data_IF_965345520012
#
_entry.id   IF_965345520012
#
_cell.length_a   1.000
_cell.length_b   1.000
_cell.length_c   1.000
_cell.angle_alpha   90.00
_cell.angle_beta   90.00
_cell.angle_gamma   90.00
#
_symmetry.space_group_name_H-M   'P 1'
#
loop_
_entity.id
_entity.type
_entity.pdbx_description
1 polymer ?
#
# COMPACT_ATOMS: atom_id res chain seq x y z
N UNK A 1 -5.40 -10.61 -7.31
CA UNK A 1 -6.11 -9.17 -7.79
C UNK A 1 -4.91 -8.36 -7.63
N UNK A 2 -4.73 -7.16 -8.04
CA UNK A 2 -3.74 -5.57 -7.61
C UNK A 2 -4.66 -5.23 -6.39
N UNK A 3 -3.82 -4.72 -5.61
CA UNK A 3 -3.90 -3.86 -4.30
C UNK A 3 -4.60 -2.59 -4.91
N UNK A 4 -4.57 -2.03 -5.85
CA UNK A 4 -5.68 -0.94 -7.01
C UNK A 4 -7.21 -1.72 -6.82
N UNK A 5 -7.34 -2.73 -7.79
CA UNK A 5 -8.78 -3.46 -8.09
C UNK A 5 -9.12 -3.62 -6.33
N UNK A 6 -8.89 -4.05 -5.39
CA UNK A 6 -9.01 -3.87 -3.92
C UNK A 6 -9.39 -3.06 -3.30
N UNK A 7 -8.51 -2.00 -3.36
CA UNK A 7 -9.04 -1.08 -3.04
C UNK A 7 -10.34 0.14 -3.37
N UNK A 8 -10.43 -0.05 -4.83
CA UNK A 8 -11.08 0.69 -5.66
C UNK A 8 -12.74 0.06 -5.00
N UNK A 9 -12.53 -1.23 -5.21
CA UNK A 9 -13.68 -1.82 -4.77
C UNK A 9 -14.13 -2.04 -3.16
N UNK A 10 -13.01 -1.62 -2.04
CA UNK A 10 -13.45 -1.10 -0.62
C UNK A 10 -13.88 0.17 -0.51
N UNK A 11 -13.90 1.21 -1.07
CA UNK A 11 -13.96 2.76 -1.16
C UNK A 11 -15.44 2.74 -1.75
N UNK A 12 -16.03 1.66 -2.27
CA UNK A 12 -17.42 2.27 -2.96
C UNK A 12 -17.83 2.84 -4.20
N UNK A 13 -17.08 2.84 -4.75
CA UNK A 13 -17.19 4.00 -6.26
C UNK A 13 -17.43 5.82 -5.57
N UNK A 14 -17.62 6.40 -4.87
CA UNK A 14 -17.84 7.56 -4.53
C UNK A 14 -16.46 8.23 -4.88
N UNK A 15 -14.98 7.68 -5.10
CA UNK A 15 -14.02 8.26 -5.27
C UNK A 15 -13.26 8.10 -6.17
N UNK A 16 -13.66 7.56 -7.43
CA UNK A 16 -13.35 7.53 -8.98
C UNK A 16 -13.14 9.08 -9.45
N UNK A 17 -13.54 10.21 -9.10
CA UNK A 17 -13.69 11.78 -9.35
C UNK A 17 -12.45 12.03 -8.93
N UNK A 18 -11.93 11.59 -7.74
CA UNK A 18 -10.65 12.11 -7.32
C UNK A 18 -9.21 11.33 -7.78
N UNK A 19 -9.43 9.94 -7.78
CA UNK A 19 -8.48 9.04 -8.15
C UNK A 19 -8.05 9.78 -9.88
N UNK A 20 -8.93 9.79 -10.45
CA UNK A 20 -8.83 10.36 -11.99
C UNK A 20 -8.09 12.32 -12.21
N UNK A 21 -8.05 12.98 -10.92
CA UNK A 21 -7.45 14.01 -11.24
C UNK A 21 -6.16 13.85 -10.59
N UNK A 22 -5.52 12.77 -10.42
CA UNK A 22 -4.39 12.62 -10.06
C UNK A 22 -3.40 12.37 -11.31
N UNK A 23 -2.40 13.59 -11.70
CA UNK A 23 -1.84 13.28 -12.51
C UNK A 23 -0.22 12.04 -12.36
N UNK A 24 0.34 11.79 -13.38
CA UNK A 24 1.48 10.66 -13.17
C UNK A 24 2.40 11.27 -12.42
N UNK A 25 2.32 12.51 -11.34
CA UNK A 25 3.62 12.78 -10.66
C UNK A 25 3.30 12.77 -9.72
N UNK A 26 1.49 12.96 -8.79
CA UNK A 26 1.38 12.75 -7.50
C UNK A 26 1.06 11.06 -6.92
N UNK A 27 1.41 11.13 -5.89
CA UNK A 27 1.18 9.84 -5.25
C UNK A 27 -0.05 8.92 -5.66
N UNK A 28 0.17 7.47 -6.13
CA UNK A 28 -0.98 6.85 -6.54
C UNK A 28 -1.08 5.81 -5.50
N UNK A 29 -1.65 5.03 -5.07
CA UNK A 29 -2.10 3.69 -4.56
C UNK A 29 -1.07 2.93 -4.53
N UNK A 30 -1.05 2.54 -5.94
CA UNK A 30 0.35 1.13 -6.39
C UNK A 30 1.70 1.78 -5.83
N UNK A 31 2.07 2.98 -5.73
CA UNK A 31 3.43 3.46 -5.52
C UNK A 31 3.69 3.34 -4.39
N UNK A 32 2.70 3.12 -2.98
CA UNK A 32 2.52 2.64 -1.94
C UNK A 32 2.81 0.92 -1.78
N UNK A 33 2.26 0.67 -2.96
CA UNK A 33 2.49 -1.36 -2.41
C UNK A 33 3.97 -1.61 -3.25
N UNK A 34 4.45 -0.65 -3.86
CA UNK A 34 5.37 -0.99 -4.98
C UNK A 34 6.88 -0.85 -3.90
N UNK A 35 6.78 0.44 -3.02
CA UNK A 35 7.31 0.60 -1.67
C UNK A 35 7.35 0.03 -1.18
N UNK A 36 6.43 -0.63 -0.55
CA UNK A 36 6.57 -1.88 0.42
C UNK A 36 7.05 -3.14 0.15
N UNK A 37 6.76 -3.58 -0.90
CA UNK A 37 7.40 -5.02 -1.59
C UNK A 37 8.60 -4.63 -1.59
N UNK A 38 8.86 -3.54 -2.33
CA UNK A 38 10.51 -2.99 -2.24
C UNK A 38 11.71 -3.28 -1.01
N UNK A 39 10.54 -2.51 -0.15
CA UNK A 39 11.20 -2.50 1.36
C UNK A 39 10.95 -3.83 1.86
N UNK A 40 10.51 -4.92 2.22
CA UNK A 40 10.13 -6.38 2.26
C UNK A 40 11.75 -6.86 1.72
N UNK A 41 11.56 -6.58 0.49
CA UNK A 41 12.72 -7.77 -0.19
C UNK A 41 13.87 -6.93 0.13
N UNK A 42 14.27 -5.57 0.88
CA UNK A 42 15.56 -5.01 1.57
C UNK A 42 15.65 -5.31 2.48
N UNK A 43 14.76 -6.00 3.50
CA UNK A 43 14.85 -5.91 4.93
C UNK A 43 14.67 -7.46 5.30
N UNK A 44 13.99 -8.23 4.75
CA UNK A 44 13.55 -9.39 4.24
C UNK A 44 14.72 -10.36 4.66
N UNK A 45 15.59 -11.21 6.18
CA UNK A 45 16.68 -11.47 6.19
C UNK A 45 16.08 -13.17 6.46
N UNK A 46 16.76 -13.90 6.04
CA UNK A 46 16.63 -15.52 6.30
C UNK A 46 17.13 -15.76 7.37
N UNK A 47 16.40 -16.59 8.23
CA UNK A 47 16.96 -17.14 9.60
C UNK A 47 16.43 -18.65 9.65
N UNK A 48 17.41 -19.45 9.23
CA UNK A 48 17.96 -20.65 9.17
C UNK A 48 17.60 -20.86 7.47
N UNK A 49 17.40 -22.21 7.52
CA UNK A 49 17.33 -22.87 6.20
C UNK A 49 15.72 -22.93 5.20
N UNK A 50 15.01 -22.60 6.27
CA UNK A 50 13.27 -22.93 5.79
C UNK A 50 12.40 -21.51 5.87
N UNK A 51 13.19 -20.87 6.67
CA UNK A 51 12.52 -19.51 7.16
C UNK A 51 13.35 -17.74 6.58
N UNK A 52 12.07 -17.03 6.16
CA UNK A 52 12.93 -15.76 6.38
C UNK A 52 11.56 -15.08 7.58
N UNK A 53 12.41 -13.84 7.79
CA UNK A 53 11.73 -12.80 8.85
C UNK A 53 11.34 -11.68 7.63
N UNK A 54 9.81 -10.87 7.72
CA UNK A 54 10.05 -9.54 7.21
C UNK A 54 9.58 -8.66 7.99
N UNK A 55 9.72 -7.49 8.08
CA UNK A 55 9.45 -6.72 8.60
C UNK A 55 7.46 -6.58 9.31
N UNK A 56 7.00 -6.20 10.44
CA UNK A 56 5.64 -6.13 9.97
C UNK A 56 5.38 -5.01 10.55
N UNK A 57 5.86 -4.00 10.72
CA UNK A 57 5.62 -2.16 11.33
C UNK A 57 5.89 -2.05 10.30
N UNK A 58 5.13 -0.96 9.28
CA UNK A 58 5.69 -0.06 8.46
C UNK A 58 4.83 1.64 8.22
N UNK A 59 5.79 2.57 8.12
CA UNK A 59 5.09 3.85 8.59
C UNK A 59 5.55 4.50 7.44
N UNK A 60 4.59 4.91 6.88
CA UNK A 60 4.96 6.45 5.90
C UNK A 60 5.12 7.43 6.29
N UNK A 61 5.98 8.58 5.49
CA UNK A 61 6.27 9.66 5.89
C UNK A 61 5.20 10.61 4.75
N UNK A 62 4.90 11.37 4.77
CA UNK A 62 4.35 11.70 3.95
C UNK A 62 3.88 13.72 4.06
N UNK A 63 3.99 14.46 2.55
CA UNK A 63 3.66 15.61 2.78
C UNK A 63 2.20 15.51 2.92
N UNK A 64 1.84 16.96 4.02
CA UNK A 64 0.41 17.27 4.12
C UNK A 64 -0.25 17.26 3.49
N UNK A 65 -0.44 17.93 1.93
CA UNK A 65 -1.08 17.78 0.93
C UNK A 65 -1.57 16.48 0.61
N UNK A 66 -0.06 15.28 0.38
CA UNK A 66 -0.63 13.74 0.08
C UNK A 66 -1.25 13.18 1.24
N UNK A 67 -1.20 13.63 2.07
CA UNK A 67 -1.89 12.93 3.73
C UNK A 67 -3.39 13.47 3.54
N UNK A 68 -3.57 14.89 3.22
CA UNK A 68 -4.78 15.51 3.23
C UNK A 68 -5.40 14.68 1.86
N UNK A 69 -5.08 13.91 0.76
CA UNK A 69 -5.54 13.31 -0.32
C UNK A 69 -5.77 12.04 -0.11
N UNK A 70 -4.78 11.44 1.41
CA UNK A 70 -4.85 9.52 1.45
C UNK A 70 -6.11 9.64 2.37
N UNK A 71 -6.55 10.83 3.34
CA UNK A 71 -7.63 11.05 4.31
C UNK A 71 -8.64 11.13 3.68
N UNK A 72 -8.74 11.62 2.75
CA UNK A 72 -10.38 11.41 1.95
C UNK A 72 -10.83 10.45 1.24
N UNK A 73 -9.30 9.51 0.89
CA UNK A 73 -9.96 8.43 0.28
C UNK A 73 -9.79 7.04 0.92
N UNK A 74 -10.02 7.60 2.63
CA UNK A 74 -10.27 6.55 3.65
C UNK A 74 -9.11 6.14 3.86
N UNK A 75 -7.75 6.38 4.79
CA UNK A 75 -6.56 6.23 5.04
C UNK A 75 -6.58 4.89 5.81
N UNK A 76 -7.56 4.60 6.60
CA UNK A 76 -7.65 3.49 7.43
C UNK A 76 -7.84 2.15 5.95
N UNK A 77 -9.02 2.16 4.98
CA UNK A 77 -9.24 1.40 4.03
C UNK A 77 -7.78 1.19 3.08
N UNK A 78 -7.08 1.41 3.18
CA UNK A 78 -5.99 1.99 2.58
C UNK A 78 -4.93 0.93 3.30
N UNK A 79 -5.01 1.26 4.25
CA UNK A 79 -4.06 0.65 5.32
C UNK A 79 -3.95 -0.77 5.69
N UNK A 80 -5.64 -1.52 5.95
CA UNK A 80 -6.10 -2.41 5.57
C UNK A 80 -5.41 -3.48 3.91
N UNK A 81 -6.03 -2.77 3.20
CA UNK A 81 -5.69 -3.44 1.84
C UNK A 81 -4.04 -3.55 1.80
N UNK A 82 -3.30 -2.82 1.71
CA UNK A 82 -1.86 -2.53 1.80
C UNK A 82 -1.81 -3.83 2.55
N UNK A 83 -1.96 -3.59 3.53
CA UNK A 83 -1.32 -4.75 4.95
C UNK A 83 -1.66 -6.21 4.48
N UNK A 84 -2.75 -6.63 3.76
CA UNK A 84 -3.67 -7.92 3.58
C UNK A 84 -2.38 -8.28 2.54
N UNK A 85 -2.22 -7.32 1.39
CA UNK A 85 -1.40 -7.30 0.12
C UNK A 85 -0.08 -7.60 0.88
N UNK A 86 0.86 -6.94 1.84
CA UNK A 86 2.01 -7.79 2.05
C UNK A 86 1.94 -8.57 2.82
N UNK A 87 0.99 -8.91 3.96
CA UNK A 87 0.83 -10.47 4.19
C UNK A 87 1.02 -11.27 3.09
N UNK A 88 0.04 -11.39 2.20
CA UNK A 88 0.01 -12.10 1.10
C UNK A 88 1.70 -12.29 0.19
N UNK A 89 2.04 -11.07 0.22
CA UNK A 89 3.49 -11.46 -0.64
C UNK A 89 4.59 -11.90 -0.05
N UNK A 90 4.40 -11.99 1.39
CA UNK A 90 5.52 -12.31 2.75
C UNK A 90 5.24 -13.57 2.79
N UNK A 91 4.06 -14.41 2.12
CA UNK A 91 3.92 -15.70 2.51
C UNK A 91 4.03 -16.28 0.82
N UNK A 92 4.35 -15.79 -0.33
CA UNK A 92 4.76 -16.07 -1.38
C UNK A 92 6.06 -16.96 -1.76
#
# INVERSE_FOLDING_TARGET
>A
MSVFDRFEKSVEGAMNSVFAKFGSKDLQPVDFSSALEREIDAEAMPIGRDHTVAPNEYRFKLSTPDFDHIEQWGSEALANELADNLTQYAKS
#
